data_IF_971732412366
#
_entry.id   IF_971732412366
#
_cell.length_a   1.000
_cell.length_b   1.000
_cell.length_c   1.000
_cell.angle_alpha   90.00
_cell.angle_beta   90.00
_cell.angle_gamma   90.00
#
_symmetry.space_group_name_H-M   'P 1'
#
loop_
_entity.id
_entity.type
_entity.pdbx_description
1 polymer ?
#
# COMPACT_ATOMS: atom_id res chain seq x y z
N UNK A 1 11.61 -16.78 -18.75
CA UNK A 1 11.09 -15.57 -18.34
C UNK A 1 10.14 -15.15 -17.53
N UNK A 2 10.73 -14.21 -16.50
CA UNK A 2 9.44 -13.96 -15.45
C UNK A 2 8.33 -13.24 -16.53
N UNK A 3 7.36 -13.77 -16.11
CA UNK A 3 6.29 -12.61 -16.33
C UNK A 3 5.79 -12.13 -15.67
N UNK A 4 5.10 -11.09 -16.42
CA UNK A 4 3.87 -10.03 -14.75
C UNK A 4 3.13 -11.03 -14.62
N UNK A 5 3.18 -10.56 -12.91
CA UNK A 5 1.83 -11.27 -12.05
C UNK A 5 0.82 -10.36 -11.94
N UNK A 6 -0.66 -11.51 -11.91
CA UNK A 6 -2.08 -11.27 -12.29
C UNK A 6 -2.15 -10.17 -10.93
N UNK A 7 -2.73 -9.20 -11.61
CA UNK A 7 -3.47 -8.21 -10.49
C UNK A 7 -4.75 -8.88 -9.61
N UNK A 8 -4.82 -8.18 -8.54
CA UNK A 8 -6.10 -8.49 -7.49
C UNK A 8 -7.06 -7.40 -7.90
N UNK A 9 -7.88 -7.37 -8.97
CA UNK A 9 -8.84 -6.11 -9.30
C UNK A 9 -10.30 -6.56 -8.87
N UNK A 10 -11.53 -6.16 -8.19
CA UNK A 10 -12.71 -5.71 -8.24
C UNK A 10 -13.35 -4.63 -8.23
N UNK A 11 -15.08 -4.04 -9.04
CA UNK A 11 -15.52 -3.50 -8.39
C UNK A 11 -15.46 -3.36 -6.95
N UNK A 12 -15.50 -2.34 -6.15
CA UNK A 12 -16.35 -2.01 -4.56
C UNK A 12 -14.52 -2.08 -3.62
N UNK A 13 -13.61 -2.11 -4.36
CA UNK A 13 -12.58 -2.67 -3.08
C UNK A 13 -12.41 -1.00 -1.90
N UNK A 14 -12.35 -1.86 -1.07
CA UNK A 14 -11.61 -0.51 0.13
C UNK A 14 -10.27 0.11 0.23
N UNK A 15 -9.49 -0.96 -0.18
CA UNK A 15 -8.20 -0.66 -0.44
C UNK A 15 -7.56 -1.29 -1.73
N UNK A 16 -6.76 -0.56 -2.33
CA UNK A 16 -6.10 -0.58 -3.37
C UNK A 16 -4.41 -0.57 -3.20
N UNK A 17 -3.79 -1.56 -3.09
CA UNK A 17 -2.12 -2.10 -3.00
C UNK A 17 -1.10 -0.89 -4.47
N UNK A 18 -0.95 -0.01 -4.26
CA UNK A 18 0.14 -0.11 -5.71
C UNK A 18 1.47 -0.34 -5.01
N UNK A 19 2.55 -1.17 -5.99
CA UNK A 19 3.93 -1.30 -5.31
C UNK A 19 4.59 -0.97 -6.82
N UNK A 20 6.03 -0.47 -7.32
CA UNK A 20 6.73 -0.32 -8.05
C UNK A 20 6.51 -1.77 -9.03
N UNK A 21 6.83 -2.71 -9.28
CA UNK A 21 7.28 -3.73 -9.82
C UNK A 21 7.23 -4.94 -9.40
N UNK A 22 6.88 -6.13 -9.47
CA UNK A 22 7.06 -7.35 -8.93
C UNK A 22 8.84 -7.41 -9.19
N UNK A 23 9.05 -8.26 -8.08
CA UNK A 23 10.23 -8.76 -7.60
C UNK A 23 10.94 -10.06 -8.22
N UNK A 24 11.73 -10.09 -9.10
CA UNK A 24 11.98 -11.25 -9.55
C UNK A 24 11.60 -12.87 -9.19
N UNK A 25 11.69 -12.63 -7.27
CA UNK A 25 10.73 -14.03 -6.93
C UNK A 25 8.87 -14.17 -6.79
N UNK A 26 8.84 -12.64 -6.87
CA UNK A 26 7.29 -12.26 -7.25
C UNK A 26 6.87 -12.90 -8.82
N UNK A 27 7.45 -12.77 -9.85
CA UNK A 27 7.43 -12.48 -10.90
C UNK A 27 7.51 -14.17 -11.18
N UNK A 28 8.35 -15.26 -10.22
CA UNK A 28 8.30 -16.26 -10.45
C UNK A 28 7.62 -17.23 -9.62
N UNK A 29 6.94 -17.03 -9.10
CA UNK A 29 5.74 -17.39 -7.95
C UNK A 29 4.56 -16.49 -8.30
N UNK A 30 4.25 -15.80 -8.93
CA UNK A 30 2.92 -14.98 -9.54
C UNK A 30 2.16 -13.94 -8.30
N UNK A 31 3.00 -14.32 -7.20
CA UNK A 31 2.36 -13.38 -5.92
C UNK A 31 2.82 -12.04 -5.97
N UNK A 32 2.12 -11.68 -5.18
CA UNK A 32 2.74 -9.56 -4.52
C UNK A 32 3.59 -10.36 -3.49
N UNK A 33 4.72 -9.41 -3.51
CA UNK A 33 5.28 -9.04 -2.37
C UNK A 33 5.69 -10.62 -1.42
N UNK A 34 5.98 -11.46 -2.77
CA UNK A 34 6.64 -12.66 -2.21
C UNK A 34 8.10 -12.72 -2.21
N UNK A 35 8.81 -12.27 -1.84
CA UNK A 35 10.55 -11.97 -1.88
C UNK A 35 10.12 -12.22 0.04
N UNK A 36 11.25 -12.99 0.78
CA UNK A 36 11.43 -13.65 1.92
C UNK A 36 11.14 -12.36 3.17
N UNK A 37 12.60 -11.27 2.19
CA UNK A 37 13.05 -10.22 2.73
C UNK A 37 11.97 -9.15 2.53
N UNK A 38 11.04 -9.34 1.87
CA UNK A 38 9.93 -7.61 2.19
C UNK A 38 8.75 -8.36 2.87
N UNK A 39 8.68 -6.92 4.18
CA UNK A 39 8.38 -7.40 4.85
C UNK A 39 6.69 -6.93 5.37
N UNK A 40 5.93 -6.63 3.64
CA UNK A 40 4.70 -6.32 3.64
C UNK A 40 3.65 -7.19 4.36
N UNK A 41 3.33 -8.32 4.44
CA UNK A 41 2.54 -9.17 5.12
C UNK A 41 2.28 -9.11 6.78
N UNK A 42 3.48 -8.97 6.91
CA UNK A 42 3.91 -8.52 8.52
C UNK A 42 3.42 -7.10 9.03
N UNK A 43 4.03 -6.09 7.94
CA UNK A 43 3.69 -4.90 8.33
C UNK A 43 1.92 -4.76 7.86
N UNK A 44 1.12 -5.37 7.13
CA UNK A 44 0.09 -5.48 6.91
C UNK A 44 -0.86 -6.16 8.57
N UNK A 45 -0.29 -7.02 8.71
CA UNK A 45 -0.78 -7.66 10.46
C UNK A 45 -0.09 -6.67 11.59
N UNK A 46 0.45 -6.80 11.55
CA UNK A 46 1.00 -5.34 12.82
C UNK A 46 0.59 -4.57 13.05
N UNK A 47 0.34 -3.34 11.69
CA UNK A 47 -0.97 -2.22 11.25
C UNK A 47 -2.55 -2.57 11.48
N UNK A 48 -2.56 -3.81 12.29
CA UNK A 48 -4.19 -4.30 12.03
C UNK A 48 -4.92 -4.11 10.98
N UNK A 49 -4.37 -4.14 9.55
CA UNK A 49 -5.47 -4.17 9.07
C UNK A 49 -5.86 -5.54 8.04
N UNK A 50 -5.12 -6.78 8.65
CA UNK A 50 -6.07 -7.68 8.54
C UNK A 50 -5.66 -8.92 9.80
N UNK A 51 -6.64 -9.56 10.12
CA UNK A 51 -7.00 -10.52 10.76
C UNK A 51 -5.56 -11.46 11.51
N UNK A 52 -5.26 -12.11 10.57
CA UNK A 52 -4.10 -12.60 10.81
C UNK A 52 -3.14 -12.43 10.13
N UNK A 53 -1.60 -13.02 9.98
CA UNK A 53 -1.03 -12.72 9.19
C UNK A 53 -0.72 -13.36 7.78
N UNK A 54 -1.41 -13.32 6.52
CA UNK A 54 -1.32 -14.16 5.28
C UNK A 54 0.38 -13.96 4.69
N UNK A 55 0.44 -15.16 3.97
CA UNK A 55 1.11 -15.43 3.40
C UNK A 55 0.93 -15.23 1.79
N UNK A 56 2.17 -14.95 0.85
CA UNK A 56 2.03 -14.11 -0.36
C UNK A 56 1.24 -14.69 -1.05
N UNK A 57 1.01 -16.11 -1.03
CA UNK A 57 0.61 -17.09 -2.16
C UNK A 57 -1.38 -17.17 -1.60
N UNK A 58 -1.65 -16.33 -0.37
CA UNK A 58 -3.11 -15.90 -0.31
C UNK A 58 -3.27 -14.60 -0.35
N UNK A 59 -2.32 -13.76 -0.79
CA UNK A 59 -2.82 -12.72 -1.86
C UNK A 59 -4.29 -12.68 -2.51
N UNK A 60 -4.71 -13.61 -2.95
CA UNK A 60 -6.01 -13.05 -4.02
C UNK A 60 -7.24 -13.70 -2.60
N UNK A 61 -7.06 -14.40 -1.65
CA UNK A 61 -8.32 -14.22 -0.36
C UNK A 61 -8.43 -12.85 -0.04
N UNK A 62 -7.23 -12.06 0.45
CA UNK A 62 -7.62 -10.19 0.71
C UNK A 62 -8.24 -9.87 -0.09
N UNK A 63 -9.13 -10.04 -1.87
CA UNK A 63 -10.28 -9.45 -2.07
C UNK A 63 -11.53 -9.60 -1.22
N UNK A 64 -11.74 -10.65 -0.39
CA UNK A 64 -12.95 -11.16 0.56
C UNK A 64 -12.81 -10.31 1.47
N UNK A 65 -11.62 -9.09 1.81
CA UNK A 65 -11.61 -8.40 3.04
C UNK A 65 -11.76 -6.72 1.54
N UNK A 66 -11.88 -6.93 0.66
CA UNK A 66 -12.13 -5.54 -0.34
C UNK A 66 -10.52 -5.03 -0.18
N UNK A 67 -9.64 -5.67 0.07
CA UNK A 67 -7.82 -5.02 -0.53
C UNK A 67 -7.58 -6.04 -2.21
N UNK A 68 -7.54 -5.02 -2.67
CA UNK A 68 -6.81 -5.24 -4.17
C UNK A 68 -5.51 -4.84 -3.98
N UNK A 69 -4.80 -5.54 -5.10
CA UNK A 69 -3.19 -5.23 -5.35
C UNK A 69 -2.97 -5.40 -6.89
N UNK A 70 -1.85 -4.27 -7.11
CA UNK A 70 -1.75 -3.79 -8.76
C UNK A 70 0.13 -3.40 -8.78
N UNK A 71 0.36 -2.63 -9.64
CA UNK A 71 2.15 -2.52 -9.94
C UNK A 71 1.80 -1.17 -10.62
N UNK A 72 2.08 -0.52 -10.39
CA UNK A 72 2.57 0.87 -11.36
C UNK A 72 3.30 -0.04 -13.10
N UNK A 73 4.42 -0.67 -12.60
CA UNK A 73 5.14 -1.36 -13.71
C UNK A 73 4.98 -2.81 -13.67
N UNK A 74 5.08 -3.47 -14.69
CA UNK A 74 4.16 -4.95 -15.16
C UNK A 74 5.32 -5.76 -14.91
N UNK A 75 6.60 -5.05 -15.39
CA UNK A 75 8.02 -6.26 -15.59
C UNK A 75 8.77 -6.37 -14.21
N UNK A 76 8.96 -7.81 -13.83
CA UNK A 76 9.63 -8.01 -12.79
C UNK A 76 11.10 -7.65 -12.84
N UNK A 77 11.90 -7.00 -11.84
CA UNK A 77 13.33 -6.41 -12.08
C UNK A 77 13.79 -7.00 -10.28
N UNK A 78 15.11 -6.92 -10.40
CA UNK A 78 15.91 -6.84 -8.89
C UNK A 78 15.97 -5.95 -8.02
N UNK A 79 15.94 -5.25 -8.88
CA UNK A 79 15.45 -3.36 -8.00
C UNK A 79 14.60 -2.09 -8.76
N UNK A 80 13.83 -1.29 -7.71
CA UNK A 80 12.81 -0.54 -8.50
C UNK A 80 14.16 0.15 -9.35
N UNK A 81 15.03 0.58 -9.19
CA UNK A 81 16.09 1.46 -9.79
C UNK A 81 15.71 1.20 -11.36
N UNK A 82 15.83 -0.13 -11.81
CA UNK A 82 16.03 -0.71 -12.91
C UNK A 82 15.04 -0.27 -13.98
N UNK A 83 13.99 0.29 -13.06
CA UNK A 83 12.87 0.70 -14.15
C UNK A 83 13.15 2.29 -14.73
N UNK A 84 12.63 2.02 -16.35
CA UNK A 84 13.07 3.24 -17.10
C UNK A 84 11.85 4.13 -16.99
N UNK A 85 12.17 5.47 -17.39
CA UNK A 85 11.21 6.79 -17.36
C UNK A 85 9.71 6.30 -18.46
N UNK A 86 9.79 5.36 -19.28
CA UNK A 86 9.29 5.17 -20.15
C UNK A 86 7.70 3.88 -19.52
N UNK A 87 8.16 3.14 -18.78
CA UNK A 87 7.68 2.58 -18.19
C UNK A 87 6.81 3.04 -17.65
N UNK A 88 7.55 3.72 -16.52
CA UNK A 88 6.71 4.53 -15.68
C UNK A 88 5.55 5.35 -16.26
N UNK A 89 5.80 5.86 -17.61
CA UNK A 89 4.89 6.74 -18.40
C UNK A 89 4.15 5.77 -18.60
N UNK A 90 4.19 5.06 -19.04
CA UNK A 90 3.01 3.64 -19.94
C UNK A 90 2.70 3.30 -18.57
N UNK A 91 3.21 3.04 -17.18
CA UNK A 91 2.56 2.48 -16.39
C UNK A 91 1.76 3.73 -15.80
N UNK A 92 1.74 4.30 -15.38
CA UNK A 92 0.83 5.81 -14.88
C UNK A 92 -0.45 6.11 -15.71
N UNK A 93 -0.53 5.77 -16.96
CA UNK A 93 -1.81 6.23 -17.73
C UNK A 93 -2.43 4.82 -17.58
N UNK A 94 -1.71 3.31 -17.51
CA UNK A 94 -2.40 2.24 -17.27
C UNK A 94 -3.33 2.33 -15.83
N UNK A 95 -2.38 2.53 -14.78
CA UNK A 95 -2.84 2.87 -13.39
C UNK A 95 -4.02 3.65 -12.64
N UNK A 96 -4.08 4.94 -13.72
CA UNK A 96 -5.23 6.31 -13.79
C UNK A 96 -6.28 5.38 -14.16
N UNK A 97 -5.84 4.67 -15.37
CA UNK A 97 -7.15 4.24 -16.34
C UNK A 97 -8.03 3.15 -14.67
N UNK A 98 -7.24 2.43 -14.29
CA UNK A 98 -7.42 1.48 -13.24
C UNK A 98 -8.04 1.77 -12.29
N UNK A 99 -7.99 3.04 -11.46
CA UNK A 99 -8.13 3.86 -10.61
C UNK A 99 -9.56 4.64 -10.92
N UNK A 100 -9.88 5.06 -11.85
CA UNK A 100 -10.93 5.51 -12.39
C UNK A 100 -11.99 4.84 -13.07
N UNK A 101 -11.70 3.48 -13.45
CA UNK A 101 -12.68 2.63 -14.02
C UNK A 101 -13.62 1.59 -12.26
N UNK A 102 -12.05 1.39 -11.53
CA UNK A 102 -13.07 0.31 -10.24
C UNK A 102 -13.29 1.18 -9.11
N UNK A 103 -12.99 2.54 -9.08
CA UNK A 103 -13.22 3.56 -7.91
C UNK A 103 -12.72 3.17 -7.06
N UNK A 104 -11.91 2.86 -6.03
CA UNK A 104 -11.53 2.22 -4.64
C UNK A 104 -12.08 3.01 -3.83
N UNK A 105 -11.86 2.79 -2.81
CA UNK A 105 -12.11 4.17 -1.73
C UNK A 105 -10.66 5.03 -1.76
N UNK A 106 -9.60 3.95 -1.08
CA UNK A 106 -8.43 4.17 -0.81
C UNK A 106 -7.15 3.55 -2.03
N UNK A 107 -6.56 4.54 -2.15
CA UNK A 107 -5.15 3.78 -2.75
C UNK A 107 -4.25 3.86 -2.43
N UNK A 108 -3.43 2.60 -1.63
CA UNK A 108 -2.32 3.30 -1.12
C UNK A 108 -0.77 2.62 -2.30
N UNK A 109 -0.19 3.57 -2.46
CA UNK A 109 0.91 3.71 -3.02
C UNK A 109 2.08 3.38 -1.64
N UNK A 110 2.89 1.78 -2.18
CA UNK A 110 3.26 1.28 -0.94
C UNK A 110 5.26 1.53 -1.49
N UNK A 111 5.43 2.64 -1.13
CA UNK A 111 6.57 3.33 -1.61
C UNK A 111 6.45 4.68 -2.14
N UNK A 112 7.07 5.95 -1.58
CA UNK A 112 6.79 7.08 -2.42
C UNK A 112 6.60 7.68 -3.75
N UNK A 113 8.13 7.11 -4.01
CA UNK A 113 8.76 7.49 -5.36
C UNK A 113 7.66 6.42 -6.21
N UNK A 114 6.49 5.62 -5.99
CA UNK A 114 5.54 4.63 -6.73
C UNK A 114 4.52 6.13 -7.24
N UNK A 115 3.96 6.88 -5.69
CA UNK A 115 3.50 8.11 -6.09
C UNK A 115 3.84 9.36 -6.46
N UNK A 116 4.89 9.41 -6.44
CA UNK A 116 5.36 10.70 -7.07
C UNK A 116 5.32 10.31 -8.60
N UNK A 117 5.83 9.26 -9.37
CA UNK A 117 6.08 8.85 -10.50
C UNK A 117 4.30 9.07 -10.63
N UNK A 118 3.64 8.81 -10.36
CA UNK A 118 1.64 8.72 -10.43
C UNK A 118 1.27 9.70 -10.94
N UNK A 119 1.56 10.67 -9.44
CA UNK A 119 0.69 12.04 -9.26
C UNK A 119 1.66 13.43 -10.14
N UNK A 120 2.98 13.00 -10.53
CA UNK A 120 3.99 14.01 -10.81
C UNK A 120 4.38 15.30 -9.59
N UNK A 121 4.25 14.93 -8.46
CA UNK A 121 4.46 16.06 -7.10
C UNK A 121 5.91 15.31 -7.40
N UNK A 122 6.41 16.17 -6.61
CA UNK A 122 7.65 16.07 -6.07
C UNK A 122 8.33 16.08 -4.41
N UNK A 123 7.30 16.75 -3.88
CA UNK A 123 7.44 16.80 -2.20
C UNK A 123 6.35 16.20 -1.89
N UNK A 124 6.22 15.03 -1.16
CA UNK A 124 5.22 13.89 -0.62
C UNK A 124 5.35 13.95 0.33
N UNK A 125 4.33 13.96 1.57
CA UNK A 125 4.38 13.37 2.88
C UNK A 125 4.26 12.09 2.88
N UNK A 126 4.03 11.58 3.99
CA UNK A 126 3.31 10.38 4.29
C UNK A 126 2.12 10.07 4.71
N UNK A 127 1.01 8.84 4.39
CA UNK A 127 -0.10 8.99 5.07
C UNK A 127 -1.09 9.44 3.89
N UNK A 128 -2.50 9.80 4.36
CA UNK A 128 -3.09 10.04 3.46
C UNK A 128 -3.01 11.61 2.78
N UNK A 129 -2.97 12.36 1.89
CA UNK A 129 -2.72 13.28 0.55
C UNK A 129 -3.82 14.28 0.83
N UNK A 130 -3.81 15.51 0.64
CA UNK A 130 -4.36 16.65 1.06
C UNK A 130 -5.32 16.56 -0.48
N UNK A 131 -4.61 16.45 -1.90
CA UNK A 131 -5.14 16.50 -3.35
C UNK A 131 -5.46 14.62 -3.63
N UNK A 132 -6.17 14.23 -4.16
CA UNK A 132 -6.45 13.47 -5.04
C UNK A 132 -6.03 13.04 -5.95
N UNK A 133 -5.52 12.14 -6.99
CA UNK A 133 -5.30 12.13 -8.48
C UNK A 133 -6.22 12.14 -8.68
N UNK A 134 -7.27 11.14 -8.17
CA UNK A 134 -8.89 11.30 -9.18
C UNK A 134 -9.66 11.29 -7.93
N UNK A 135 -10.51 12.02 -8.70
CA UNK A 135 -12.05 12.43 -7.58
C UNK A 135 -12.90 11.86 -6.95
N UNK A 136 -12.47 11.75 -5.81
CA UNK A 136 -13.94 10.88 -4.85
C UNK A 136 -12.81 9.31 -4.36
N UNK A 137 -11.52 9.29 -4.60
CA UNK A 137 -10.87 8.13 -4.57
C UNK A 137 -9.24 9.23 -3.81
N UNK A 138 -9.05 8.56 -2.59
CA UNK A 138 -8.39 8.88 -1.14
C UNK A 138 -7.23 8.31 -1.76
N UNK A 139 -6.14 8.84 -1.84
CA UNK A 139 -4.79 8.71 -1.76
C UNK A 139 -3.79 8.92 -0.67
N UNK A 140 -3.25 7.68 -0.52
CA UNK A 140 -2.46 7.48 0.72
C UNK A 140 -0.86 7.12 0.17
N UNK A 141 0.11 7.53 0.95
CA UNK A 141 1.47 7.61 0.44
C UNK A 141 2.19 6.33 1.81
N UNK A 142 2.59 4.90 1.72
CA UNK A 142 2.90 4.48 2.67
C UNK A 142 4.60 4.23 1.96
N UNK A 143 5.84 3.79 3.15
CA UNK A 143 6.89 3.66 2.75
C UNK A 143 6.82 2.02 2.18
N UNK A 144 8.29 1.98 1.08
CA UNK A 144 8.42 0.57 0.61
C UNK A 144 8.50 -0.15 1.52
N UNK A 145 7.77 -1.80 1.41
CA UNK A 145 8.44 -2.90 2.08
C UNK A 145 9.12 -3.59 1.94
N UNK A 146 9.99 -3.48 1.20
CA UNK A 146 11.13 -3.89 0.88
C UNK A 146 12.37 -4.24 2.10
N UNK A 147 13.32 -5.28 1.99
CA UNK A 147 14.23 -5.56 3.08
C UNK A 147 15.26 -4.54 2.76
N UNK A 148 15.33 -3.80 2.15
CA UNK A 148 16.26 -2.80 1.67
C UNK A 148 16.05 -1.33 1.87
N UNK A 149 14.96 -0.93 2.67
CA UNK A 149 14.61 0.32 3.46
C UNK A 149 15.13 0.07 4.71
N UNK A 150 15.82 1.02 4.93
CA UNK A 150 16.49 1.53 6.29
C UNK A 150 14.94 1.81 7.68
N UNK A 151 14.00 2.05 6.87
CA UNK A 151 12.96 2.67 8.10
C UNK A 151 12.84 1.22 8.90
N UNK A 152 12.59 1.53 10.11
CA UNK A 152 12.10 0.09 11.79
C UNK A 152 10.95 -0.67 10.59
N UNK A 153 10.38 -1.45 11.17
CA UNK A 153 9.61 -1.85 11.17
C UNK A 153 7.97 -1.54 11.65
N UNK A 154 8.63 -1.15 13.14
CA UNK A 154 7.37 0.07 13.95
C UNK A 154 7.51 1.40 13.06
N UNK A 155 8.20 2.18 12.89
CA UNK A 155 7.94 3.17 12.06
C UNK A 155 6.66 3.22 10.78
N UNK A 156 7.48 2.33 9.72
CA UNK A 156 6.48 1.80 8.86
C UNK A 156 5.07 1.39 9.51
N UNK A 157 4.66 -0.03 10.41
CA UNK A 157 3.43 -0.08 10.89
C UNK A 157 2.87 0.82 11.08
N UNK A 158 3.66 1.72 11.78
CA UNK A 158 2.75 3.39 12.33
C UNK A 158 2.16 3.85 11.43
N UNK A 159 2.61 4.19 10.31
CA UNK A 159 2.50 4.88 8.88
C UNK A 159 1.31 3.84 8.80
N UNK A 160 1.33 2.41 8.46
CA UNK A 160 0.10 1.66 7.39
C UNK A 160 -1.08 1.80 8.28
N UNK A 161 -0.90 1.60 9.89
CA UNK A 161 -1.95 1.83 10.93
C UNK A 161 -2.80 3.02 10.61
N UNK A 162 -2.16 4.49 9.72
CA UNK A 162 -3.62 5.13 9.79
C UNK A 162 -4.04 4.63 8.77
N UNK A 163 -4.04 4.09 8.00
CA UNK A 163 -5.15 3.85 6.55
C UNK A 163 -6.57 2.90 7.44
N UNK A 164 -6.42 2.86 8.88
CA UNK A 164 -7.59 2.54 9.91
C UNK A 164 -8.60 3.84 10.04
N UNK A 165 -7.86 4.55 10.39
CA UNK A 165 -8.73 5.90 10.54
C UNK A 165 -9.85 6.27 9.25
N UNK A 166 -9.42 5.74 8.14
CA UNK A 166 -10.41 6.23 6.94
C UNK A 166 -11.67 5.45 7.44
N UNK A 167 -12.12 4.08 8.27
CA UNK A 167 -13.11 3.78 8.28
C UNK A 167 -12.93 3.38 9.85
N UNK A 168 -12.82 4.03 10.51
CA UNK A 168 -12.99 4.50 12.11
C UNK A 168 -14.51 4.84 12.42
N UNK A 169 -15.20 4.44 12.79
CA UNK A 169 -16.44 5.27 13.36
C UNK A 169 -16.04 6.51 14.69
N UNK A 170 -16.97 6.90 14.68
CA UNK A 170 -16.34 8.60 15.31
C UNK A 170 -16.07 8.23 17.08
N UNK A 171 -16.89 7.01 17.28
CA UNK A 171 -16.90 6.40 18.87
C UNK A 171 -15.58 5.59 18.99
N UNK A 172 -14.31 5.41 17.90
CA UNK A 172 -13.31 4.44 18.35
C UNK A 172 -11.93 5.55 18.41
N UNK A 173 -12.37 7.00 18.17
CA UNK A 173 -11.73 8.19 18.19
C UNK A 173 -11.45 8.35 19.39
N UNK A 174 -12.62 8.88 20.12
CA UNK A 174 -13.00 9.47 21.47
C UNK A 174 -12.03 8.45 22.28
N UNK A 175 -12.31 7.19 22.31
CA UNK A 175 -11.81 6.32 23.21
C UNK A 175 -10.37 6.01 23.71
N UNK A 176 -9.79 6.87 22.69
CA UNK A 176 -7.96 6.75 22.87
C UNK A 176 -7.38 7.73 22.91
N UNK A 177 -8.06 9.07 23.08
CA UNK A 177 -7.66 10.25 23.67
C UNK A 177 -8.40 10.68 25.61
N UNK A 178 -9.48 9.74 25.57
CA UNK A 178 -9.57 10.09 27.04
C UNK A 178 -8.73 8.79 27.90
N UNK A 179 -8.36 7.76 27.02
CA UNK A 179 -7.32 6.93 27.74
C UNK A 179 -5.68 7.31 27.69
N UNK A 180 -5.62 8.29 27.12
CA UNK A 180 -4.24 8.77 27.23
C UNK A 180 -4.19 10.12 28.47
N UNK A 181 -5.34 10.93 28.20
CA UNK A 181 -5.50 11.84 29.23
C UNK A 181 -5.59 11.18 30.86
N UNK A 182 -6.39 9.93 30.78
CA UNK A 182 -6.29 9.31 32.11
C UNK A 182 -5.28 8.67 32.90
N UNK A 183 -3.96 8.57 32.18
CA UNK A 183 -2.64 7.92 32.29
C UNK A 183 -2.08 8.68 32.48
N UNK A 184 -1.93 10.28 32.31
CA UNK A 184 -1.28 11.54 32.84
C UNK A 184 -1.83 11.94 34.23
N UNK A 185 -3.08 11.80 34.58
CA UNK A 185 -3.05 12.23 35.66
C UNK A 185 -3.14 11.08 37.02
N UNK A 186 -2.60 9.80 36.47
CA UNK A 186 -2.41 8.93 37.13
C UNK A 186 -0.62 8.75 37.47
N UNK A 187 0.40 9.87 37.13
CA UNK A 187 1.42 9.97 37.05
C UNK A 187 1.83 11.03 37.61
N UNK A 188 0.68 12.19 38.16
CA UNK A 188 1.00 13.09 39.24
C UNK A 188 0.52 13.21 40.85
#
# INVERSE_FOLDING_TARGET
MSRAIPDHLRTGLKLLFVGYNPSLKSGETGHHYANPNNRFWRVLYEAGLTPRKYSPEEDGELLALGYGFTNIVDRPTRTAAEINKEEYEAGRKKLRAKIEDLRPQVVCFVGKGVYQQYSKKRTVSWGIQEESTVPGVIDFVAPSTSGLVRMSLEDMTAIFRQLKSIWATPEETGSNEQRNERRKEDEE
#
